data_IF_549902988970
#
_entry.id   IF_549902988970
#
_cell.length_a   1.000
_cell.length_b   1.000
_cell.length_c   1.000
_cell.angle_alpha   90.00
_cell.angle_beta   90.00
_cell.angle_gamma   90.00
#
_symmetry.space_group_name_H-M   'P 1'
#
loop_
_entity.id
_entity.type
_entity.pdbx_description
1 polymer ?
#
# COMPACT_ATOMS: atom_id res chain seq x y z
N UNK A 1 18.17 -65.71 8.05
CA UNK A 1 17.83 -64.20 8.96
C UNK A 1 17.67 -63.54 8.15
N UNK A 2 16.52 -62.40 8.59
CA UNK A 2 16.11 -61.54 7.22
C UNK A 2 16.39 -59.89 8.25
N UNK A 3 17.10 -59.08 7.64
CA UNK A 3 17.15 -57.83 8.04
C UNK A 3 15.71 -56.62 8.05
N UNK A 4 16.03 -56.36 9.70
CA UNK A 4 15.25 -55.53 10.37
C UNK A 4 14.58 -54.17 9.68
N UNK A 5 15.57 -53.58 8.73
CA UNK A 5 15.20 -52.36 8.51
C UNK A 5 14.73 -51.70 7.38
N UNK A 6 13.78 -53.03 6.46
CA UNK A 6 13.54 -52.83 5.40
C UNK A 6 12.28 -52.47 5.52
N UNK A 7 11.58 -51.18 6.35
CA UNK A 7 10.20 -50.27 6.23
C UNK A 7 9.91 -49.99 4.72
N UNK A 8 9.15 -51.09 3.82
CA UNK A 8 8.27 -50.55 2.70
C UNK A 8 7.65 -50.14 2.99
N UNK A 9 7.34 -48.82 2.82
CA UNK A 9 5.71 -48.39 3.01
C UNK A 9 5.03 -48.80 1.83
N UNK A 10 3.71 -49.45 2.31
CA UNK A 10 2.74 -49.94 1.62
C UNK A 10 2.27 -48.78 0.30
N UNK A 11 1.96 -49.55 -0.71
CA UNK A 11 1.24 -48.62 -1.84
C UNK A 11 0.36 -47.54 -1.35
N UNK A 12 -0.63 -48.07 -0.19
CA UNK A 12 -1.63 -47.05 0.54
C UNK A 12 -0.94 -46.35 1.21
N UNK A 13 -0.02 -46.42 1.76
CA UNK A 13 1.06 -45.09 2.94
C UNK A 13 1.17 -44.65 1.60
N UNK A 14 2.21 -44.79 0.76
CA UNK A 14 2.69 -44.03 -0.07
C UNK A 14 1.62 -43.20 -1.17
N UNK A 15 0.58 -44.03 -1.24
CA UNK A 15 -0.82 -42.72 -1.73
C UNK A 15 -1.06 -41.68 -0.94
N UNK A 16 -1.34 -42.52 0.50
CA UNK A 16 -1.51 -41.11 1.56
C UNK A 16 -1.08 -40.28 1.85
N UNK A 17 0.54 -40.36 1.39
CA UNK A 17 1.95 -39.63 2.06
C UNK A 17 1.51 -38.53 0.66
N UNK A 18 1.77 -38.85 -0.40
CA UNK A 18 1.40 -38.42 -1.60
C UNK A 18 0.25 -37.24 -1.40
N UNK A 19 -1.07 -38.07 -1.29
CA UNK A 19 -2.58 -37.28 -0.53
C UNK A 19 -2.23 -35.94 0.09
N UNK A 20 -1.88 -36.60 1.07
CA UNK A 20 -1.33 -35.05 1.99
C UNK A 20 -0.21 -34.05 1.99
N UNK A 21 1.13 -34.61 1.45
CA UNK A 21 1.94 -33.76 0.89
C UNK A 21 1.38 -32.99 -0.79
N UNK A 22 0.51 -33.67 -1.39
CA UNK A 22 -0.12 -32.18 -2.53
C UNK A 22 -1.23 -31.88 -1.36
N UNK A 23 -2.11 -32.14 -0.45
CA UNK A 23 -3.09 -31.25 0.09
C UNK A 23 -2.08 -29.79 0.97
N UNK A 24 -0.90 -29.90 1.26
CA UNK A 24 -0.30 -29.10 2.02
C UNK A 24 0.52 -28.28 0.89
N UNK A 25 0.65 -28.78 -0.11
CA UNK A 25 0.86 -28.36 -1.67
C UNK A 25 -0.08 -27.17 -1.96
N UNK A 26 -0.78 -27.58 -2.25
CA UNK A 26 -2.54 -27.21 -2.64
C UNK A 26 -3.18 -25.80 -1.69
N UNK A 27 -2.85 -26.29 -0.16
CA UNK A 27 -2.98 -25.07 0.94
C UNK A 27 -2.17 -24.29 0.85
N UNK A 28 -0.90 -24.80 0.49
CA UNK A 28 -0.01 -23.27 0.56
C UNK A 28 -0.17 -22.57 -0.98
N UNK A 29 -0.87 -23.38 -1.84
CA UNK A 29 -1.52 -22.82 -3.41
C UNK A 29 -2.25 -22.13 -2.82
N UNK A 30 -3.18 -22.04 -1.80
CA UNK A 30 -4.18 -21.64 -1.16
C UNK A 30 -3.54 -19.73 -1.00
N UNK A 31 -3.52 -18.93 -1.82
CA UNK A 31 -3.18 -17.56 -1.60
C UNK A 31 -3.70 -17.27 0.36
N UNK A 32 -2.52 -17.03 1.02
CA UNK A 32 -2.25 -16.82 2.06
C UNK A 32 -4.48 -15.68 2.38
N UNK A 33 -4.90 -16.31 3.05
CA UNK A 33 -6.37 -15.26 2.90
C UNK A 33 -5.85 -14.33 3.58
N UNK A 34 -6.40 -13.01 3.26
CA UNK A 34 -6.37 -11.79 4.05
C UNK A 34 -6.11 -11.63 5.59
N UNK A 35 -6.88 -12.79 6.55
CA UNK A 35 -7.06 -12.96 7.71
C UNK A 35 -6.19 -13.83 8.33
N UNK A 36 -5.10 -14.49 7.31
CA UNK A 36 -4.31 -15.31 8.36
C UNK A 36 -3.25 -14.94 7.83
N UNK A 37 -2.66 -14.06 7.28
CA UNK A 37 -1.03 -13.07 7.50
C UNK A 37 -1.68 -11.77 8.42
N UNK A 38 -3.01 -11.48 8.80
CA UNK A 38 -3.57 -10.52 9.82
C UNK A 38 -3.59 -11.53 10.93
N UNK A 39 -4.05 -12.48 11.30
CA UNK A 39 -3.95 -13.19 12.70
C UNK A 39 -2.47 -13.71 12.69
N UNK A 40 -1.99 -13.93 11.97
CA UNK A 40 -0.18 -14.39 12.27
C UNK A 40 1.05 -12.83 12.72
N UNK A 41 0.44 -12.02 12.47
CA UNK A 41 0.59 -10.94 12.97
C UNK A 41 2.35 -10.56 11.92
N UNK A 42 2.01 -10.80 10.59
CA UNK A 42 3.11 -10.54 9.72
C UNK A 42 3.60 -9.77 8.66
N UNK A 43 2.54 -8.53 8.73
CA UNK A 43 2.14 -7.12 8.20
C UNK A 43 3.57 -6.63 8.74
N UNK A 44 4.33 -6.02 7.85
CA UNK A 44 5.19 -5.02 8.03
C UNK A 44 4.73 -3.73 7.27
N UNK A 45 5.27 -2.89 8.42
CA UNK A 45 4.61 -1.46 7.88
C UNK A 45 5.81 -0.86 7.84
N UNK A 46 6.09 0.18 6.71
CA UNK A 46 7.29 1.29 6.48
C UNK A 46 6.43 2.56 6.62
N UNK A 47 6.56 3.68 7.65
CA UNK A 47 5.44 4.83 7.30
C UNK A 47 6.93 6.26 7.14
N UNK A 48 6.78 6.70 6.61
CA UNK A 48 7.49 8.14 7.14
C UNK A 48 6.56 9.16 6.49
N UNK A 49 6.56 10.29 7.34
CA UNK A 49 6.04 11.56 7.89
C UNK A 49 7.32 12.85 7.59
N UNK A 50 6.66 13.88 6.77
CA UNK A 50 7.18 15.02 6.68
C UNK A 50 6.44 16.53 6.84
N UNK A 51 7.16 17.38 7.34
CA UNK A 51 6.30 18.79 7.65
C UNK A 51 6.88 19.78 6.38
N UNK A 52 5.92 20.30 6.18
CA UNK A 52 6.63 21.06 4.85
C UNK A 52 6.87 22.83 5.24
N UNK A 53 7.09 22.85 6.30
CA UNK A 53 7.97 24.09 7.13
C UNK A 53 9.44 23.42 7.29
N UNK A 54 9.32 22.11 7.16
CA UNK A 54 11.02 21.35 7.55
C UNK A 54 12.09 22.16 6.44
N UNK A 55 11.29 21.61 4.92
CA UNK A 55 11.75 22.14 3.40
C UNK A 55 12.37 23.46 3.54
N UNK A 56 13.40 23.88 3.01
CA UNK A 56 14.03 25.10 2.25
C UNK A 56 13.51 25.90 1.26
N UNK A 57 12.10 25.31 0.58
CA UNK A 57 11.72 25.50 -0.09
C UNK A 57 9.81 25.23 -0.28
N UNK A 58 9.40 26.65 0.01
CA UNK A 58 8.02 26.61 0.33
C UNK A 58 6.74 25.81 -0.78
N UNK A 59 6.38 24.83 0.00
CA UNK A 59 5.29 24.60 -0.57
C UNK A 59 4.37 24.89 -1.12
N UNK A 60 3.72 24.99 -2.36
CA UNK A 60 2.33 25.57 -2.85
C UNK A 60 1.81 24.69 -3.59
N UNK A 61 2.37 23.31 -4.33
CA UNK A 61 1.58 22.27 -4.81
C UNK A 61 1.84 21.25 -4.41
N UNK A 62 1.18 19.98 -4.03
CA UNK A 62 1.47 18.12 -3.90
C UNK A 62 0.72 17.73 -5.15
N UNK A 63 1.53 17.12 -5.96
CA UNK A 63 0.97 15.98 -7.03
C UNK A 63 1.33 14.72 -6.18
N UNK A 64 0.11 14.03 -6.25
CA UNK A 64 0.33 12.52 -5.57
C UNK A 64 0.49 11.79 -6.64
N UNK A 65 1.50 11.01 -7.28
CA UNK A 65 1.60 9.85 -8.29
C UNK A 65 1.59 8.53 -8.26
N UNK A 66 0.87 8.25 -7.24
CA UNK A 66 0.50 6.76 -6.54
C UNK A 66 -0.77 6.07 -7.26
N UNK A 67 -0.16 4.95 -7.59
CA UNK A 67 -1.88 4.29 -8.88
C UNK A 67 -1.43 3.43 -7.36
N UNK A 68 -2.86 2.72 -7.76
CA UNK A 68 -3.43 1.69 -6.60
C UNK A 68 -3.34 1.90 -5.10
N UNK A 69 -3.29 2.97 -4.78
CA UNK A 69 -2.83 4.01 -3.16
C UNK A 69 -4.48 4.39 -2.63
N UNK A 70 -4.43 4.26 -1.76
CA UNK A 70 -5.90 4.70 -0.54
C UNK A 70 -5.21 6.28 -0.71
N UNK A 71 -6.10 7.77 -0.69
CA UNK A 71 -5.20 8.82 -0.62
C UNK A 71 -6.05 9.48 0.00
N UNK A 72 -5.89 10.18 1.22
CA UNK A 72 -6.95 10.63 2.24
C UNK A 72 -6.01 12.47 2.03
N UNK A 73 -7.53 13.19 2.07
CA UNK A 73 -6.52 14.56 1.54
C UNK A 73 -7.57 15.42 2.27
N UNK A 74 -7.19 16.08 3.85
CA UNK A 74 -7.79 17.17 4.49
C UNK A 74 -7.42 18.67 4.20
N UNK A 75 -8.01 19.62 4.13
CA UNK A 75 -7.95 20.79 4.09
C UNK A 75 -8.17 21.36 5.37
N UNK A 76 -7.13 21.64 6.27
CA UNK A 76 -7.60 22.92 7.86
C UNK A 76 -6.63 23.59 7.65
N UNK A 77 -7.22 25.12 8.20
CA UNK A 77 -6.48 26.18 8.81
C UNK A 77 -5.90 26.18 9.94
N UNK A 78 -5.76 24.69 10.88
CA UNK A 78 -5.31 24.46 12.04
C UNK A 78 -3.63 23.87 11.95
N UNK A 79 -3.32 23.24 10.92
CA UNK A 79 -2.10 22.72 10.40
C UNK A 79 -1.28 23.77 10.61
N UNK A 80 -0.03 23.96 11.77
CA UNK A 80 0.98 24.52 12.10
C UNK A 80 1.92 24.12 11.19
N UNK A 81 2.22 25.12 9.99
CA UNK A 81 3.22 25.07 8.84
C UNK A 81 2.16 24.85 7.44
N UNK A 82 2.26 24.96 6.33
CA UNK A 82 1.73 24.97 5.43
C UNK A 82 1.38 23.44 4.67
N UNK A 83 1.76 22.66 5.59
CA UNK A 83 0.84 21.24 5.51
C UNK A 83 2.21 20.00 5.65
N UNK A 84 1.36 18.89 5.96
CA UNK A 84 2.14 17.90 6.20
C UNK A 84 1.48 16.56 5.27
N UNK A 85 2.98 15.86 4.60
CA UNK A 85 2.55 14.56 4.26
C UNK A 85 3.02 13.19 5.02
N UNK A 86 2.15 12.29 5.03
CA UNK A 86 2.47 10.90 5.81
C UNK A 86 2.04 9.84 4.75
N UNK A 87 3.27 8.94 4.40
CA UNK A 87 2.92 8.04 3.77
C UNK A 87 2.94 6.61 4.58
N UNK A 88 2.64 5.57 4.31
CA UNK A 88 2.45 4.11 4.78
C UNK A 88 1.88 3.72 3.67
N UNK A 89 2.81 2.36 3.96
CA UNK A 89 2.59 0.93 3.60
C UNK A 89 3.07 -0.33 4.23
N UNK A 90 2.14 -0.88 4.17
CA UNK A 90 1.61 -2.16 4.85
C UNK A 90 1.49 -3.17 4.24
N UNK A 91 2.34 -4.40 4.53
CA UNK A 91 2.40 -5.47 3.36
C UNK A 91 2.69 -6.88 4.17
N UNK A 92 1.98 -7.79 3.46
CA UNK A 92 2.72 -9.36 4.26
C UNK A 92 3.94 -9.73 4.33
N UNK A 93 4.79 -9.08 3.47
CA UNK A 93 6.20 -9.53 2.99
C UNK A 93 6.70 -8.25 2.40
N UNK A 94 8.27 -7.98 3.14
CA UNK A 94 8.64 -6.37 2.82
C UNK A 94 8.29 -5.84 1.40
N UNK A 95 8.64 -4.94 1.31
CA UNK A 95 7.98 -4.44 -0.27
C UNK A 95 9.55 -3.71 -0.88
N UNK A 96 9.54 -4.02 -1.98
CA UNK A 96 11.13 -4.03 -2.31
C UNK A 96 11.15 -2.63 -2.74
N UNK A 97 10.02 -1.96 -3.15
CA UNK A 97 9.53 -0.33 -3.16
C UNK A 97 8.87 0.31 -2.18
N UNK A 98 9.30 0.82 -1.02
CA UNK A 98 8.60 1.99 -0.38
C UNK A 98 7.91 3.08 -1.24
N UNK A 99 6.96 3.79 -0.49
CA UNK A 99 6.68 4.74 -0.95
C UNK A 99 7.42 6.23 -0.55
N UNK A 100 7.87 6.95 -1.61
CA UNK A 100 8.37 8.03 -1.32
C UNK A 100 8.20 9.53 -2.17
N UNK A 101 9.32 10.30 -1.79
CA UNK A 101 8.75 11.49 -2.57
C UNK A 101 9.82 12.09 -2.81
N UNK A 102 9.81 13.41 -3.83
CA UNK A 102 10.94 14.21 -4.62
C UNK A 102 10.02 15.81 -3.74
N UNK A 103 11.08 16.76 -3.78
CA UNK A 103 10.83 17.95 -3.65
C UNK A 103 11.29 18.88 -3.97
N UNK A 104 11.05 19.74 -5.23
CA UNK A 104 10.90 20.48 -6.64
C UNK A 104 10.64 22.05 -6.20
N UNK A 105 11.27 23.01 -7.05
CA UNK A 105 10.53 24.54 -6.90
C UNK A 105 9.01 24.78 -7.02
N UNK A 106 8.47 24.57 -5.71
CA UNK A 106 7.46 25.23 -5.04
C UNK A 106 6.71 23.72 -5.15
N UNK A 107 6.80 22.58 -5.22
CA UNK A 107 6.15 21.20 -5.38
C UNK A 107 6.61 20.42 -4.69
N UNK A 108 5.63 19.46 -4.16
CA UNK A 108 6.20 17.91 -3.39
C UNK A 108 5.10 17.12 -4.85
N UNK A 109 6.07 16.33 -5.39
CA UNK A 109 5.95 14.96 -5.94
C UNK A 109 6.22 13.40 -5.09
N UNK A 110 5.11 13.04 -4.74
CA UNK A 110 4.52 11.91 -3.62
C UNK A 110 4.39 10.67 -4.54
N UNK A 111 5.69 9.36 -5.20
CA UNK A 111 5.12 8.05 -5.42
C UNK A 111 5.32 6.80 -4.73
N UNK A 112 4.30 6.18 -5.33
CA UNK A 112 4.07 4.50 -5.00
C UNK A 112 4.17 3.83 -6.16
N UNK A 113 5.02 3.21 -6.03
CA UNK A 113 4.87 2.31 -7.22
C UNK A 113 4.00 1.14 -6.79
N UNK A 114 3.00 0.70 -7.89
CA UNK A 114 1.71 0.03 -7.32
C UNK A 114 2.57 -1.72 -7.34
N UNK A 115 1.77 -2.57 -6.46
CA UNK A 115 2.59 -3.69 -6.63
C UNK A 115 1.64 -4.84 -7.17
N UNK A 116 2.15 -5.54 -8.69
CA UNK A 116 0.68 -5.71 -9.46
C UNK A 116 1.33 -7.25 -9.95
N UNK A 117 0.52 -7.47 -10.49
CA UNK A 117 0.73 -9.07 -10.98
C UNK A 117 0.57 -10.00 -9.28
N UNK A 118 1.76 -11.21 -10.20
CA UNK A 118 2.04 -12.48 -9.01
C UNK A 118 2.96 -11.09 -7.47
N UNK A 119 3.10 -10.58 -7.68
CA UNK A 119 3.47 -10.49 -6.28
C UNK A 119 2.64 -9.71 -5.37
N UNK A 120 1.85 -8.92 -5.74
CA UNK A 120 0.58 -8.96 -4.98
C UNK A 120 -0.64 -9.66 -4.48
N UNK A 121 -0.38 -11.05 -5.38
CA UNK A 121 -0.81 -12.58 -4.81
C UNK A 121 -0.05 -12.60 -3.55
N UNK A 122 1.00 -12.22 -3.23
CA UNK A 122 2.17 -12.97 -2.24
C UNK A 122 2.79 -12.25 -0.72
N UNK A 123 2.67 -10.96 -1.54
CA UNK A 123 2.80 -9.54 -0.89
C UNK A 123 1.97 -8.80 -0.11
N UNK A 124 1.03 -8.95 -0.91
CA UNK A 124 -0.60 -7.84 -0.50
C UNK A 124 -0.20 -6.54 0.57
N UNK A 125 -0.05 -5.64 -0.59
CA UNK A 125 0.64 -4.48 -0.24
C UNK A 125 -1.12 -3.60 -0.10
N UNK A 126 -0.98 -2.85 0.90
CA UNK A 126 -2.08 -1.48 1.26
C UNK A 126 -0.46 -0.20 1.39
N UNK A 127 -1.15 0.59 0.79
CA UNK A 127 -0.43 1.76 0.86
C UNK A 127 -1.76 2.38 1.08
N UNK A 128 -0.83 4.18 2.33
CA UNK A 128 -1.97 5.41 2.28
C UNK A 128 -0.66 5.94 2.19
N UNK A 129 -1.93 7.36 1.44
CA UNK A 129 -0.98 8.61 1.12
C UNK A 129 -2.11 9.63 1.71
N UNK A 130 -1.60 10.11 3.20
CA UNK A 130 -1.87 11.38 3.81
C UNK A 130 -1.88 12.48 3.24
N UNK A 131 -2.61 13.50 3.08
CA UNK A 131 -1.91 14.85 2.89
C UNK A 131 -2.65 16.24 3.74
N UNK A 132 -2.40 16.65 4.38
CA UNK A 132 -3.17 17.67 5.32
C UNK A 132 -2.29 18.90 4.93
N UNK A 133 -3.07 19.80 4.43
CA UNK A 133 -2.69 21.15 3.67
C UNK A 133 -3.56 22.61 4.27
N UNK A 134 -2.82 23.46 4.52
CA UNK A 134 -3.74 25.07 4.37
C UNK A 134 -4.23 24.99 3.17
N UNK A 135 -5.57 25.99 2.73
CA UNK A 135 -6.39 26.92 1.51
C UNK A 135 -5.38 26.94 0.09
N UNK A 136 -3.98 27.47 0.84
CA UNK A 136 -3.45 28.31 0.05
C UNK A 136 -2.09 27.07 -0.89
N UNK A 137 -2.46 25.60 -0.47
CA UNK A 137 -1.66 24.47 -1.11
C UNK A 137 -2.68 23.82 -2.32
N UNK A 138 -2.27 23.57 -3.70
CA UNK A 138 -2.54 23.12 -4.42
C UNK A 138 -3.03 21.69 -4.36
N UNK A 139 -3.17 20.39 -4.56
CA UNK A 139 -3.40 18.91 -4.09
C UNK A 139 -3.86 18.30 -5.84
N UNK A 140 -2.86 17.51 -6.37
CA UNK A 140 -3.31 16.98 -7.72
C UNK A 140 -2.82 15.61 -7.72
N UNK A 141 -3.81 14.74 -8.05
CA UNK A 141 -3.71 13.66 -7.74
C UNK A 141 -3.47 13.10 -9.39
N UNK A 142 -2.57 12.35 -9.64
CA UNK A 142 -2.39 11.69 -11.26
C UNK A 142 -3.13 10.46 -11.07
N UNK A 143 -4.12 10.21 -11.76
CA UNK A 143 -4.52 8.76 -12.53
C UNK A 143 -3.95 7.93 -13.17
N UNK A 144 -3.20 7.20 -12.95
CA UNK A 144 -2.34 6.48 -13.85
C UNK A 144 -2.99 5.46 -14.81
N UNK A 145 -4.20 5.19 -14.15
CA UNK A 145 -5.22 4.11 -15.45
C UNK A 145 -5.47 4.94 -16.23
N UNK A 146 -6.06 6.45 -16.51
CA UNK A 146 -6.63 6.93 -17.16
C UNK A 146 -5.46 8.19 -18.19
N UNK A 147 -3.94 8.48 -17.52
CA UNK A 147 -4.04 8.81 -18.01
C UNK A 147 -3.55 10.68 -17.86
N UNK A 148 -4.84 11.06 -16.42
CA UNK A 148 -5.13 11.89 -16.31
C UNK A 148 -4.79 12.69 -15.06
N UNK A 149 -4.93 14.00 -14.77
CA UNK A 149 -4.87 14.55 -13.38
C UNK A 149 -6.18 15.11 -12.80
N UNK A 150 -6.60 15.11 -11.54
CA UNK A 150 -7.51 15.59 -11.04
C UNK A 150 -7.04 16.48 -10.01
N UNK A 151 -7.27 17.55 -10.33
CA UNK A 151 -6.91 18.95 -9.01
C UNK A 151 -8.60 18.58 -7.87
N UNK A 152 -8.03 18.56 -6.98
CA UNK A 152 -9.02 18.52 -5.47
C UNK A 152 -9.13 20.15 -5.11
N UNK A 153 -11.06 19.87 -5.21
CA UNK A 153 -11.30 21.18 -5.53
C UNK A 153 -11.35 21.82 -3.86
N UNK A 154 -10.95 22.74 -4.24
CA UNK A 154 -10.35 23.78 -2.95
C UNK A 154 -11.56 24.38 -2.15
N UNK A 155 -12.99 23.54 -2.20
CA UNK A 155 -14.02 24.02 -1.18
C UNK A 155 -14.26 22.69 -0.31
N UNK A 156 -13.47 21.68 -0.51
CA UNK A 156 -14.27 20.34 0.14
C UNK A 156 -12.93 20.06 1.35
N UNK A 157 -13.26 19.98 2.62
CA UNK A 157 -12.91 19.98 3.65
C UNK A 157 -12.09 18.40 3.92
N UNK A 158 -13.07 17.37 3.35
CA UNK A 158 -11.98 15.97 3.40
C UNK A 158 -12.31 14.93 2.05
N UNK A 159 -11.37 14.84 1.29
CA UNK A 159 -11.30 13.49 0.09
C UNK A 159 -11.04 12.57 0.81
N UNK A 160 -11.42 11.52 0.12
CA UNK A 160 -10.63 9.98 0.11
C UNK A 160 -10.94 9.39 -1.23
N UNK A 161 -9.97 9.14 -2.00
CA UNK A 161 -9.50 8.02 -3.38
C UNK A 161 -9.12 6.87 -2.56
N UNK A 162 -10.06 6.04 -3.45
CA UNK A 162 -9.52 4.38 -3.07
C UNK A 162 -8.85 4.02 -3.99
N UNK A 163 -7.92 2.93 -3.71
CA UNK A 163 -7.04 2.14 -4.55
C UNK A 163 -7.42 1.83 -5.99
N UNK A 164 -9.04 1.63 -6.20
CA UNK A 164 -9.18 1.53 -7.66
C UNK A 164 -9.56 2.92 -8.12
N UNK A 165 -8.81 4.03 -7.59
CA UNK A 165 -9.33 5.26 -8.30
C UNK A 165 -10.79 6.57 -8.06
N UNK A 166 -12.11 5.42 -7.18
CA UNK A 166 -13.43 5.46 -6.48
C UNK A 166 -12.77 6.93 -5.46
N UNK A 167 -13.52 8.12 -5.94
CA UNK A 167 -13.29 9.36 -5.26
C UNK A 167 -14.55 9.24 -4.23
N UNK A 168 -14.33 9.85 -3.16
CA UNK A 168 -15.37 10.02 -2.27
C UNK A 168 -15.07 11.15 -1.46
N UNK A 169 -16.22 12.06 -1.13
CA UNK A 169 -16.10 13.62 -0.56
C UNK A 169 -16.65 13.84 0.32
N UNK A 170 -15.91 14.25 1.89
CA UNK A 170 -16.96 14.50 2.67
C UNK A 170 -17.18 16.37 3.25
N UNK A 171 -18.43 16.68 3.13
CA UNK A 171 -18.36 18.25 3.57
C UNK A 171 -18.38 17.94 4.96
N UNK A 172 -17.49 19.17 5.65
CA UNK A 172 -17.82 19.12 7.22
C UNK A 172 -18.60 20.08 7.56
#
# INVERSE_FOLDING_TARGET
MADPTSFRPSRTRLRWLRATGLVVVLGALVPPSSWAAEALGLRQSVAEYQRFQDWSTPISEVMVNAGDTWIEVVRSEGVSGKGVVWLERSCVLPSPSPPWWEVSAGGLEVFADPVLGWEQLVRRCETWVHVFVDQGVRVRVWDQTRSTISELDPGVAHWEIGAGGRVSTTPR
#
